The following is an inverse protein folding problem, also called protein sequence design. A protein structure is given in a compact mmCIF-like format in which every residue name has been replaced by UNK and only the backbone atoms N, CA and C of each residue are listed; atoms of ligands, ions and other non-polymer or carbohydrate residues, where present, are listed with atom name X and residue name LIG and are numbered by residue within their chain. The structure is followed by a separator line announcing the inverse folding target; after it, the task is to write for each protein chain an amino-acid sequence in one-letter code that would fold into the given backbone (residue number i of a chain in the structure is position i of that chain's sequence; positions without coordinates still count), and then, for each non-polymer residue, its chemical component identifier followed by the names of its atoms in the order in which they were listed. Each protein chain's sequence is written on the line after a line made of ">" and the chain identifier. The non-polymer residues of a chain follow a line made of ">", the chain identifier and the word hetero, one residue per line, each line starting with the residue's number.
data_IF_820379486993
#
_entry.id   IF_820379486993
#
_cell.length_a   1.000
_cell.length_b   1.000
_cell.length_c   1.000
_cell.angle_alpha   90.00
_cell.angle_beta   90.00
_cell.angle_gamma   90.00
#
_symmetry.space_group_name_H-M   'P 1'
#
loop_
_entity.id
_entity.type
_entity.pdbx_description
1 polymer ?
#
# COMPACT_ATOMS: atom_id res chain seq x y z
N UNK A 1 -12.66 -13.69 11.93
CA UNK A 1 -14.46 -13.59 11.35
C UNK A 1 -13.78 -13.16 9.64
N UNK A 2 -14.00 -11.83 9.71
CA UNK A 2 -13.31 -10.95 8.71
C UNK A 2 -12.49 -11.59 7.57
N UNK A 3 -11.08 -12.46 7.99
CA UNK A 3 -10.96 -12.88 6.68
C UNK A 3 -11.43 -14.00 6.13
N UNK A 4 -12.27 -15.12 7.29
CA UNK A 4 -13.16 -16.05 6.39
C UNK A 4 -14.36 -15.07 5.80
N UNK A 5 -15.10 -14.36 6.06
CA UNK A 5 -15.73 -13.20 4.77
C UNK A 5 -15.01 -13.11 4.18
N UNK A 6 -13.66 -12.47 3.89
CA UNK A 6 -12.68 -12.57 2.43
C UNK A 6 -13.08 -13.25 1.58
N UNK A 7 -12.84 -14.52 2.35
CA UNK A 7 -12.46 -15.69 1.59
C UNK A 7 -13.80 -16.08 0.86
N UNK A 8 -15.04 -16.26 1.71
CA UNK A 8 -15.86 -16.28 0.91
C UNK A 8 -16.84 -15.88 -0.05
N UNK A 9 -16.75 -14.25 0.22
CA UNK A 9 -16.77 -13.43 -0.72
C UNK A 9 -15.57 -13.46 -2.43
N UNK A 10 -14.81 -14.76 -2.05
CA UNK A 10 -13.48 -14.52 -3.18
C UNK A 10 -12.89 -13.51 -3.42
N UNK A 11 -12.20 -12.63 -2.20
CA UNK A 11 -11.10 -12.15 -1.50
C UNK A 11 -9.83 -12.87 -2.55
N UNK A 12 -8.74 -12.21 -3.47
CA UNK A 12 -7.77 -12.86 -4.06
C UNK A 12 -6.55 -12.18 -2.80
N UNK A 13 -6.65 -10.60 -2.41
CA UNK A 13 -5.89 -10.55 -1.18
C UNK A 13 -7.05 -9.65 0.00
N UNK A 14 -5.35 -9.31 0.66
CA UNK A 14 -6.81 -8.53 2.55
C UNK A 14 -5.48 -7.57 2.94
N UNK A 15 -5.98 -6.51 3.17
CA UNK A 15 -5.30 -5.31 4.09
C UNK A 15 -5.25 -5.13 5.35
N UNK A 16 -4.02 -5.50 6.26
CA UNK A 16 -3.75 -5.10 7.43
C UNK A 16 -3.13 -4.19 8.01
N UNK A 17 -3.64 -3.29 8.55
CA UNK A 17 -3.31 -2.01 9.17
C UNK A 17 -2.33 -1.96 10.26
N UNK A 18 -1.16 -2.06 10.57
CA UNK A 18 -0.02 -2.28 11.35
C UNK A 18 -0.85 -0.97 12.71
N UNK A 19 -1.12 -0.03 12.40
CA UNK A 19 -1.79 0.70 13.41
C UNK A 19 -2.92 0.49 14.32
N UNK A 20 -3.60 -0.19 13.66
CA UNK A 20 -5.11 -1.01 13.94
C UNK A 20 -4.69 -2.16 15.13
N UNK A 21 -3.68 -2.63 15.08
CA UNK A 21 -3.43 -4.57 15.34
C UNK A 21 -2.09 -4.36 16.62
N UNK A 22 -2.53 -4.93 17.53
CA UNK A 22 -1.20 -5.38 18.77
C UNK A 22 -0.06 -6.62 17.95
N UNK A 23 1.05 -6.32 18.45
CA UNK A 23 2.08 -7.20 17.54
C UNK A 23 1.66 -8.71 17.06
N UNK A 24 1.07 -9.30 17.84
CA UNK A 24 0.76 -10.99 18.55
C UNK A 24 -1.05 -10.94 17.21
N UNK A 25 -1.49 -9.74 17.37
CA UNK A 25 -2.58 -10.17 16.28
C UNK A 25 -2.45 -9.57 14.63
N UNK A 26 -1.28 -9.26 14.92
CA UNK A 26 -0.83 -8.50 13.73
C UNK A 26 0.13 -10.17 12.68
N UNK A 27 0.94 -10.82 13.68
CA UNK A 27 0.98 -12.10 13.01
C UNK A 27 0.29 -13.14 13.02
N UNK A 28 -0.70 -13.15 13.73
CA UNK A 28 -2.04 -14.11 14.09
C UNK A 28 -3.16 -13.89 12.88
N UNK A 29 -3.13 -12.90 12.52
CA UNK A 29 -3.99 -12.41 11.46
C UNK A 29 -3.44 -13.06 10.17
N UNK A 30 -1.74 -12.48 9.67
CA UNK A 30 -0.92 -12.73 8.67
C UNK A 30 -0.84 -13.98 8.42
N UNK A 31 -0.51 -15.21 9.62
CA UNK A 31 -0.53 -16.39 9.58
C UNK A 31 -1.99 -16.70 9.23
N UNK A 32 -2.85 -16.79 10.20
CA UNK A 32 -4.54 -16.96 8.86
C UNK A 32 -4.77 -16.70 7.47
N UNK A 33 -4.44 -15.47 6.70
CA UNK A 33 -4.68 -15.11 5.53
C UNK A 33 -3.29 -16.01 4.46
N UNK A 34 -2.24 -16.23 5.52
CA UNK A 34 -0.92 -16.65 4.14
C UNK A 34 -1.42 -18.55 4.46
N UNK A 35 -2.21 -18.79 4.88
CA UNK A 35 -2.94 -20.60 5.77
C UNK A 35 -3.70 -20.68 4.83
N UNK A 36 -4.65 -19.15 4.12
CA UNK A 36 -5.55 -19.81 3.23
C UNK A 36 -5.20 -19.37 2.04
N UNK A 37 -4.03 -18.92 1.76
CA UNK A 37 -3.49 -18.47 0.09
C UNK A 37 -4.21 -17.18 0.05
N UNK A 38 -4.36 -15.84 0.71
CA UNK A 38 -4.62 -14.95 0.81
C UNK A 38 -3.11 -13.83 0.40
N UNK A 39 -3.05 -13.24 -0.30
CA UNK A 39 -1.93 -12.65 -0.33
C UNK A 39 -2.48 -10.97 0.85
N UNK A 40 -1.33 -10.69 0.95
CA UNK A 40 -1.74 -9.75 2.49
C UNK A 40 -0.86 -8.07 2.06
N UNK A 41 -1.76 -6.91 1.94
CA UNK A 41 -0.82 -5.61 2.15
C UNK A 41 -0.81 -5.52 3.14
N UNK A 42 0.40 -5.13 4.11
CA UNK A 42 0.63 -4.91 5.42
C UNK A 42 0.61 -3.42 5.65
N UNK A 43 -0.15 -2.90 5.96
CA UNK A 43 -0.10 -1.18 5.72
C UNK A 43 0.43 -0.63 6.91
N UNK A 44 1.65 0.70 6.95
CA UNK A 44 2.29 1.12 7.69
C UNK A 44 2.09 2.56 7.27
N UNK A 45 2.17 3.85 8.31
CA UNK A 45 2.03 5.04 8.62
C UNK A 45 3.39 5.68 8.75
N UNK A 46 4.45 4.96 9.58
CA UNK A 46 5.45 5.77 10.53
C UNK A 46 6.47 4.35 10.30
N UNK A 47 7.56 4.77 11.35
CA UNK A 47 8.77 4.35 11.12
C UNK A 47 8.57 2.88 12.28
N UNK A 48 8.22 3.30 13.31
CA UNK A 48 7.40 1.96 14.25
C UNK A 48 6.81 1.38 13.42
N UNK A 49 5.77 1.50 13.20
CA UNK A 49 4.64 0.55 12.21
C UNK A 49 5.60 -0.08 11.21
N UNK A 50 6.69 0.45 10.12
CA UNK A 50 7.62 -0.72 9.26
C UNK A 50 8.33 -1.11 10.02
N UNK A 51 8.82 -1.06 10.88
CA UNK A 51 9.76 -2.03 12.68
C UNK A 51 8.93 -3.08 12.92
N UNK A 52 7.76 -2.82 12.93
CA UNK A 52 6.86 -3.70 13.24
C UNK A 52 6.16 -5.21 12.20
N UNK A 53 6.08 -4.49 10.81
CA UNK A 53 5.69 -4.56 9.80
C UNK A 53 7.06 -5.81 9.67
N UNK A 54 8.17 -5.31 9.50
CA UNK A 54 9.52 -6.30 9.03
C UNK A 54 9.85 -7.18 9.76
N UNK A 55 9.29 -6.66 11.09
CA UNK A 55 9.19 -8.28 11.97
C UNK A 55 8.48 -9.46 11.56
N UNK A 56 7.66 -9.33 10.87
CA UNK A 56 6.94 -10.30 10.47
C UNK A 56 7.38 -11.02 8.87
N UNK A 57 6.14 -11.95 8.60
CA UNK A 57 6.44 -12.51 7.31
C UNK A 57 6.16 -11.96 5.99
N UNK A 58 5.19 -10.98 6.00
CA UNK A 58 4.98 -9.66 5.11
C UNK A 58 5.38 -9.53 3.99
N UNK A 59 5.25 -9.52 3.20
CA UNK A 59 5.76 -9.84 1.43
C UNK A 59 5.34 -8.19 0.92
N UNK A 60 4.41 -7.99 1.00
CA UNK A 60 3.96 -6.90 0.31
C UNK A 60 3.84 -5.87 1.26
N UNK A 61 4.28 -4.36 1.55
CA UNK A 61 4.22 -3.50 2.28
C UNK A 61 3.60 -2.03 1.41
N UNK A 62 2.64 -1.63 2.27
CA UNK A 62 2.03 -0.92 1.82
C UNK A 62 2.53 0.82 2.52
N UNK A 63 2.91 1.60 2.00
CA UNK A 63 3.23 2.89 2.93
C UNK A 63 2.22 3.81 2.56
N UNK A 64 1.36 4.41 3.51
CA UNK A 64 0.38 5.22 3.38
C UNK A 64 0.35 6.53 3.58
N UNK A 65 0.50 7.45 2.52
CA UNK A 65 1.28 9.05 2.44
C UNK A 65 -0.09 9.91 3.63
N UNK A 66 -1.01 9.18 3.80
CA UNK A 66 -2.23 9.93 4.95
C UNK A 66 -2.03 9.42 5.95
N UNK A 67 -1.72 10.56 6.49
CA UNK A 67 -1.91 10.66 8.25
C UNK A 67 -3.30 10.45 8.58
N UNK A 68 -3.80 9.37 9.37
CA UNK A 68 -5.12 8.49 9.48
C UNK A 68 -5.70 9.18 10.89
N UNK A 69 -4.95 10.08 11.49
CA UNK A 69 -5.93 10.85 12.90
C UNK A 69 -5.54 12.82 11.79
N UNK A 70 -4.83 13.28 11.45
CA UNK A 70 -5.20 14.10 10.81
C UNK A 70 -5.54 14.51 9.73
N UNK A 71 -5.53 13.48 8.90
CA UNK A 71 -5.79 13.32 7.66
C UNK A 71 -4.76 14.27 6.44
N UNK A 72 -3.95 14.82 6.64
CA UNK A 72 -3.01 15.21 5.91
C UNK A 72 -2.04 14.36 5.34
N UNK A 73 -2.01 14.57 4.02
CA UNK A 73 -0.96 13.91 2.99
C UNK A 73 0.21 14.52 2.52
N UNK A 74 1.59 13.70 2.86
CA UNK A 74 2.86 13.74 2.33
C UNK A 74 3.75 12.73 1.83
N UNK A 75 3.29 12.91 -0.07
CA UNK A 75 4.33 12.12 -0.46
C UNK A 75 5.80 11.96 -0.62
N UNK A 76 6.11 12.38 0.73
CA UNK A 76 7.63 11.92 1.36
C UNK A 76 7.68 11.24 2.34
N UNK A 77 6.56 10.88 3.10
CA UNK A 77 6.43 9.76 3.71
C UNK A 77 6.96 7.88 2.96
N UNK A 78 6.58 8.00 1.76
CA UNK A 78 6.92 6.83 1.27
C UNK A 78 8.56 7.25 1.14
N UNK A 79 9.02 8.25 0.44
CA UNK A 79 10.40 8.44 0.67
C UNK A 79 11.29 8.09 1.82
N UNK A 80 11.06 8.47 2.52
CA UNK A 80 11.33 7.90 3.95
C UNK A 80 11.54 6.83 4.59
N UNK A 81 10.38 6.20 4.22
CA UNK A 81 10.12 4.95 4.57
C UNK A 81 10.28 3.84 3.90
N UNK A 82 10.98 4.21 2.56
CA UNK A 82 11.06 3.16 1.53
C UNK A 82 12.72 3.11 1.40
N UNK A 83 13.34 3.46 2.44
CA UNK A 83 14.38 3.34 2.83
C UNK A 83 14.98 2.23 3.87
N UNK A 84 14.04 1.73 4.69
CA UNK A 84 13.90 0.64 5.29
C UNK A 84 13.53 -0.31 4.61
N UNK A 85 12.67 -0.27 3.65
CA UNK A 85 12.54 -1.41 3.27
C UNK A 85 13.49 -2.35 1.75
N UNK A 86 13.73 -4.28 2.33
CA UNK A 86 14.35 -4.67 1.32
C UNK A 86 14.28 -5.29 0.30
N UNK A 87 14.85 -5.47 -0.71
CA UNK A 87 14.77 -5.74 -2.32
C UNK A 87 13.86 -7.13 -2.12
N UNK A 88 13.18 -7.93 -0.75
CA UNK A 88 12.34 -9.20 -1.05
C UNK A 88 10.94 -8.70 -0.33
N UNK A 89 10.75 -7.46 -0.44
CA UNK A 89 9.61 -7.06 -0.40
C UNK A 89 8.90 -6.33 -1.35
N UNK A 90 8.00 -6.61 -2.02
CA UNK A 90 7.06 -5.45 -2.79
C UNK A 90 6.83 -4.46 -2.09
N UNK A 91 6.71 -3.04 -2.48
CA UNK A 91 6.36 -1.99 -1.70
C UNK A 91 5.19 -1.06 -2.28
N UNK A 92 4.36 -1.39 -1.88
CA UNK A 92 3.44 -0.14 -2.63
C UNK A 92 3.22 1.12 -1.97
N UNK A 93 2.86 2.32 -2.67
CA UNK A 93 2.81 3.86 -2.09
C UNK A 93 0.87 3.94 -2.45
N UNK A 94 0.53 4.65 -1.22
CA UNK A 94 -1.00 4.58 -1.14
C UNK A 94 -1.05 6.02 -0.64
N UNK A 95 -2.20 6.23 -0.78
CA UNK A 95 -2.69 8.00 -0.96
C UNK A 95 -2.02 9.26 -1.40
N UNK A 96 -2.68 10.30 -1.79
CA UNK A 96 -2.13 11.03 -2.34
C UNK A 96 -1.93 11.19 -3.79
N UNK A 97 -1.60 10.18 -4.57
CA UNK A 97 -1.08 10.25 -5.92
C UNK A 97 -2.48 10.69 -6.93
N UNK A 98 -1.93 11.58 -7.63
CA UNK A 98 -3.10 12.13 -8.20
C UNK A 98 -2.34 12.70 -9.80
N UNK A 99 -1.22 12.56 -10.12
CA UNK A 99 -0.58 13.05 -11.47
C UNK A 99 0.63 11.65 -11.53
N UNK A 100 0.80 11.29 -13.02
CA UNK A 100 1.86 10.87 -13.59
C UNK A 100 3.06 11.19 -13.14
N UNK A 101 3.72 12.50 -12.37
CA UNK A 101 4.76 13.01 -11.73
C UNK A 101 4.43 12.76 -10.48
N UNK A 102 3.80 12.13 -10.38
CA UNK A 102 3.99 11.69 -8.22
C UNK A 102 4.22 10.39 -8.52
N UNK A 103 3.68 9.77 -9.57
CA UNK A 103 3.84 7.95 -9.79
C UNK A 103 5.30 8.09 -10.66
N UNK A 104 5.58 9.26 -10.89
CA UNK A 104 7.75 8.45 -11.16
C UNK A 104 8.20 9.15 -9.84
N UNK A 105 8.02 10.01 -9.18
CA UNK A 105 8.74 10.50 -7.97
C UNK A 105 8.63 9.05 -6.95
N UNK A 106 7.62 8.54 -6.75
CA UNK A 106 7.51 7.41 -6.00
C UNK A 106 8.19 6.34 -6.49
N UNK A 107 8.19 5.72 -7.72
CA UNK A 107 8.96 4.92 -8.36
C UNK A 107 10.08 5.26 -7.95
N UNK A 108 11.20 6.19 -8.30
CA UNK A 108 12.26 6.56 -8.20
C UNK A 108 12.80 6.29 -6.53
N UNK A 109 11.79 6.22 -5.45
CA UNK A 109 11.95 6.01 -4.49
C UNK A 109 11.98 4.39 -3.86
N UNK A 110 11.77 3.62 -5.05
CA UNK A 110 11.78 2.53 -5.18
C UNK A 110 10.57 1.70 -4.45
N UNK A 111 9.39 2.03 -4.71
CA UNK A 111 8.31 1.57 -4.85
C UNK A 111 7.78 1.02 -6.19
N UNK A 112 7.77 -0.42 -6.25
CA UNK A 112 7.10 -1.12 -6.99
C UNK A 112 5.06 -0.75 -7.90
N UNK A 113 4.89 -0.21 -6.74
CA UNK A 113 3.44 -0.37 -7.39
C UNK A 113 2.46 0.67 -6.38
N UNK A 114 1.38 1.27 -7.10
CA UNK A 114 1.07 2.41 -6.27
C UNK A 114 -0.90 2.35 -6.03
N UNK A 115 -1.11 2.35 -4.56
CA UNK A 115 -2.85 1.95 -4.43
C UNK A 115 -3.45 3.36 -5.08
N UNK A 116 -4.42 3.50 -6.09
CA UNK A 116 -4.76 5.27 -6.32
C UNK A 116 -6.74 4.74 -6.00
N UNK A 117 -7.43 5.42 -5.47
CA UNK A 117 -8.94 5.85 -5.62
C UNK A 117 -9.13 7.12 -6.10
N UNK A 118 -9.02 8.20 -4.86
CA UNK A 118 -9.33 9.23 -5.25
C UNK A 118 -9.07 10.05 -6.46
N UNK A 119 -8.50 9.87 -7.08
CA UNK A 119 -7.56 10.55 -8.30
C UNK A 119 -8.80 9.84 -9.22
N UNK A 120 -9.00 8.64 -9.19
CA UNK A 120 -9.60 7.74 -10.00
C UNK A 120 -11.36 8.38 -10.61
N UNK A 121 -11.29 8.04 -9.23
CA UNK A 121 -12.97 8.47 -9.26
C UNK A 121 -13.43 10.03 -9.32
N UNK A 122 -12.59 10.85 -9.05
CA UNK A 122 -12.65 12.48 -9.46
C UNK A 122 -12.89 12.70 -10.96
N UNK A 123 -11.71 11.49 -11.73
CA UNK A 123 -11.28 11.79 -13.05
C UNK A 123 -12.58 11.59 -13.78
N UNK A 124 -12.69 12.92 -15.09
CA UNK A 124 -14.05 12.64 -15.97
C UNK A 124 -13.64 11.59 -16.95
N UNK A 125 -12.41 10.82 -16.98
CA UNK A 125 -12.08 10.00 -17.83
C UNK A 125 -11.33 9.64 -17.10
N UNK A 126 -11.49 8.20 -16.25
CA UNK A 126 -10.87 7.21 -15.92
C UNK A 126 -9.98 6.19 -16.01
N UNK A 127 -9.70 6.21 -17.83
CA UNK A 127 -9.30 5.88 -18.54
C UNK A 127 -7.71 6.47 -19.38
N UNK A 128 -8.23 7.83 -19.42
CA UNK A 128 -6.99 8.79 -19.81
C UNK A 128 -6.68 8.85 -18.45
N UNK A 129 -6.69 9.31 -17.07
CA UNK A 129 -6.00 8.97 -15.66
C UNK A 129 -5.02 8.19 -15.37
N UNK A 130 -6.13 7.01 -15.64
CA UNK A 130 -4.69 5.62 -15.49
C UNK A 130 -4.06 5.48 -16.77
N UNK A 131 -4.07 6.22 -17.36
CA UNK A 131 -2.92 6.03 -18.96
C UNK A 131 -1.64 6.66 -18.23
N UNK A 132 -2.31 8.30 -17.56
CA UNK A 132 -1.38 9.61 -17.14
C UNK A 132 -0.54 9.02 -15.79
N UNK A 133 -1.46 8.15 -15.01
CA UNK A 133 -0.60 7.77 -13.50
C UNK A 133 0.45 5.96 -14.22
N UNK A 134 0.07 5.54 -15.36
CA UNK A 134 1.28 4.66 -15.64
C UNK A 134 2.13 5.19 -16.68
N UNK A 135 1.96 6.64 -16.83
CA UNK A 135 3.50 6.87 -17.80
C UNK A 135 3.02 6.90 -19.11
N UNK A 136 1.79 6.44 -19.75
CA UNK A 136 1.37 5.90 -21.04
C UNK A 136 0.90 7.05 -21.76
N UNK A 137 0.84 8.20 -21.04
CA UNK A 137 0.73 9.39 -21.92
C UNK A 137 1.52 10.41 -22.92
N UNK A 138 2.49 9.89 -22.30
CA UNK A 138 3.88 10.74 -23.02
C UNK A 138 4.46 10.12 -24.32
N UNK A 139 3.68 8.96 -24.71
CA UNK A 139 4.24 7.96 -25.79
C UNK A 139 3.64 8.25 -26.71
N UNK A 140 3.06 9.39 -27.12
CA UNK A 140 2.47 10.05 -28.52
C UNK A 140 3.40 10.61 -29.29
#
# INVERSE_FOLDING_TARGET
>A
VQIYEAIVAGADAILLIVGALEQDQLHHLLGVAMNYQLDVLVEVHDLEEMERALETEARIIGINNRNLRTFEVDLTTTERLSEEVGPDHILVSESGIYTGEDTRRIESWGADAVLVGEALMRAPDKKTKMAELKGLGDRV
#
